data_IF_717018137712
#
_entry.id   IF_717018137712
#
_cell.length_a   1.000
_cell.length_b   1.000
_cell.length_c   1.000
_cell.angle_alpha   90.00
_cell.angle_beta   90.00
_cell.angle_gamma   90.00
#
_symmetry.space_group_name_H-M   'P 1'
#
loop_
_entity.id
_entity.type
_entity.pdbx_description
1 polymer ?
#
# COMPACT_ATOMS: atom_id res chain seq x y z
N UNK A 1 18.52 -15.97 -3.06
CA UNK A 1 16.96 -16.07 -2.35
C UNK A 1 16.70 -16.86 -1.30
N UNK A 2 15.84 -16.10 -0.55
CA UNK A 2 15.40 -16.03 0.76
C UNK A 2 13.75 -16.18 0.52
N UNK A 3 13.20 -17.50 0.62
CA UNK A 3 11.60 -17.72 0.63
C UNK A 3 11.62 -17.85 2.11
N UNK A 4 10.97 -16.76 3.31
CA UNK A 4 10.23 -17.00 4.13
C UNK A 4 9.87 -17.79 3.98
N UNK A 5 9.77 -18.34 5.52
CA UNK A 5 9.21 -20.28 6.27
C UNK A 5 7.88 -19.43 6.62
N UNK A 6 6.81 -20.82 6.52
CA UNK A 6 5.68 -20.37 7.29
C UNK A 6 5.42 -19.54 8.55
N UNK A 7 6.78 -20.34 9.17
CA UNK A 7 6.96 -19.66 10.91
C UNK A 7 7.37 -18.47 10.97
N UNK A 8 8.10 -18.00 9.89
CA UNK A 8 8.57 -16.24 9.78
C UNK A 8 6.93 -15.89 9.34
N UNK A 9 6.15 -16.36 8.42
CA UNK A 9 4.99 -15.24 8.24
C UNK A 9 4.08 -15.53 9.71
N UNK A 10 3.70 -16.64 10.60
CA UNK A 10 3.08 -16.68 11.77
C UNK A 10 3.82 -15.51 12.24
N UNK A 11 5.03 -15.52 12.67
CA UNK A 11 6.18 -14.54 13.42
C UNK A 11 5.72 -12.89 13.08
N UNK A 12 5.31 -12.99 11.70
CA UNK A 12 4.96 -11.43 11.35
C UNK A 12 3.41 -11.03 11.55
N UNK A 13 3.01 -12.19 11.22
CA UNK A 13 1.62 -11.97 11.75
C UNK A 13 1.09 -11.90 13.65
N UNK A 14 1.81 -12.28 14.44
CA UNK A 14 1.78 -11.71 16.00
C UNK A 14 2.23 -10.43 15.84
N UNK A 15 2.82 -9.71 14.91
CA UNK A 15 3.20 -8.07 15.45
C UNK A 15 1.49 -7.28 14.79
N UNK A 16 1.16 -7.65 13.71
CA UNK A 16 -0.45 -7.53 13.55
C UNK A 16 -1.07 -7.21 15.01
N UNK A 17 -0.85 -8.45 15.80
CA UNK A 17 -1.93 -8.47 16.74
C UNK A 17 -1.27 -7.56 18.36
N UNK A 18 -0.09 -7.80 18.08
CA UNK A 18 0.61 -6.03 19.02
C UNK A 18 0.42 -4.77 18.69
N UNK A 19 0.22 -4.61 17.41
CA UNK A 19 -0.71 -3.30 16.94
C UNK A 19 -1.97 -2.87 17.03
N UNK A 20 -2.54 -4.09 16.95
CA UNK A 20 -4.27 -3.82 17.17
C UNK A 20 -4.72 -3.95 18.85
N UNK A 21 -3.31 -4.47 19.54
CA UNK A 21 -3.77 -4.64 21.04
C UNK A 21 -3.27 -2.70 21.21
N UNK A 22 -2.36 -1.88 20.69
CA UNK A 22 -1.81 -0.75 20.80
C UNK A 22 -3.03 0.17 20.74
N UNK A 23 -4.40 -0.25 20.35
CA UNK A 23 -5.24 1.04 19.63
C UNK A 23 -5.02 1.88 18.82
N UNK A 24 -4.17 1.91 18.01
CA UNK A 24 -3.77 3.70 17.29
C UNK A 24 -5.02 4.00 16.55
N UNK A 25 -5.47 4.97 16.13
CA UNK A 25 -6.18 5.66 15.41
C UNK A 25 -5.89 6.04 14.23
N UNK A 26 -5.82 6.09 13.12
CA UNK A 26 -5.69 6.56 11.89
C UNK A 26 -6.27 7.92 11.74
N UNK A 27 -5.11 8.53 11.57
CA UNK A 27 -5.53 10.43 11.54
C UNK A 27 -5.21 10.70 9.70
N UNK A 28 -6.28 11.08 9.51
CA UNK A 28 -6.49 12.26 8.22
C UNK A 28 -5.57 13.71 7.75
N UNK A 29 -4.59 13.50 6.89
CA UNK A 29 -3.88 14.75 6.74
C UNK A 29 -4.05 15.29 5.42
N UNK A 30 -4.95 16.27 5.64
CA UNK A 30 -4.98 16.89 4.14
C UNK A 30 -3.52 18.05 4.07
N UNK A 31 -2.57 17.34 2.97
CA UNK A 31 -1.54 18.34 3.20
C UNK A 31 -1.06 19.17 1.99
N UNK A 32 -0.31 19.28 1.44
CA UNK A 32 0.10 20.05 -0.09
C UNK A 32 0.92 19.02 -0.89
N UNK A 33 1.19 19.47 -2.02
CA UNK A 33 2.05 18.17 -2.54
C UNK A 33 3.65 18.32 -2.56
N UNK A 34 3.80 19.34 -2.12
CA UNK A 34 5.09 20.20 -2.06
C UNK A 34 5.65 19.54 -0.87
N UNK A 35 4.90 19.22 0.36
CA UNK A 35 5.24 19.07 1.53
C UNK A 35 5.12 17.56 1.53
N UNK A 36 3.96 16.65 0.47
CA UNK A 36 3.88 15.25 0.31
C UNK A 36 5.56 14.65 -0.28
N UNK A 37 5.69 15.37 -1.15
CA UNK A 37 6.86 14.89 -1.59
C UNK A 37 8.46 15.33 -1.22
N UNK A 38 8.57 16.26 -0.03
CA UNK A 38 9.11 16.35 0.89
C UNK A 38 9.27 15.23 1.92
N UNK A 39 8.05 14.65 2.59
CA UNK A 39 8.11 13.68 3.74
C UNK A 39 8.19 12.42 3.08
N UNK A 40 7.89 12.15 1.46
CA UNK A 40 8.24 11.23 1.10
C UNK A 40 9.67 10.97 0.36
N UNK A 41 10.76 11.82 0.25
CA UNK A 41 12.04 11.72 -0.34
C UNK A 41 12.96 10.60 -0.11
N UNK A 42 12.66 9.95 0.45
CA UNK A 42 13.59 8.81 1.14
C UNK A 42 12.93 7.58 0.12
N UNK A 43 11.57 7.63 -0.73
CA UNK A 43 10.92 5.94 -1.17
C UNK A 43 11.16 6.67 -2.64
N UNK A 44 11.46 6.30 -3.60
CA UNK A 44 11.30 6.45 -4.88
C UNK A 44 9.94 6.55 -5.53
N UNK A 45 9.39 4.92 -4.87
CA UNK A 45 8.49 4.66 -5.42
C UNK A 45 6.92 5.12 -4.84
N UNK A 46 7.00 5.83 -3.58
CA UNK A 46 5.89 6.89 -3.15
C UNK A 46 6.03 8.01 -4.56
N UNK A 47 7.00 8.33 -4.11
CA UNK A 47 7.85 9.83 -5.19
C UNK A 47 7.07 9.97 -6.70
N UNK A 48 7.02 8.25 -7.31
CA UNK A 48 6.92 8.33 -8.10
C UNK A 48 5.23 8.30 -8.43
N UNK A 49 4.50 7.99 -7.21
CA UNK A 49 2.68 7.46 -7.17
C UNK A 49 2.28 9.03 -7.04
N UNK A 50 2.88 9.63 -6.04
CA UNK A 50 2.26 11.29 -5.73
C UNK A 50 1.41 12.05 -7.01
N UNK A 51 2.46 12.31 -8.18
CA UNK A 51 1.85 13.03 -9.42
C UNK A 51 0.49 12.73 -10.20
N UNK A 52 -0.11 11.30 -9.83
CA UNK A 52 -0.62 10.29 -10.06
C UNK A 52 -2.28 10.56 -8.92
N UNK A 53 -2.27 10.41 -7.71
CA UNK A 53 -2.68 10.00 -6.78
C UNK A 53 -3.12 11.64 -6.78
N UNK A 54 -2.29 12.82 -6.75
CA UNK A 54 -2.71 14.42 -6.45
C UNK A 54 -4.02 13.91 -7.99
N UNK A 55 -3.55 13.66 -8.83
CA UNK A 55 -4.47 14.21 -10.16
C UNK A 55 -6.03 13.30 -9.77
N UNK A 56 -5.84 12.04 -8.62
CA UNK A 56 -7.13 11.30 -8.67
C UNK A 56 -7.88 11.65 -7.57
N UNK A 57 -7.45 12.97 -6.29
CA UNK A 57 -8.05 13.46 -5.50
C UNK A 57 -8.27 14.87 -5.68
N UNK A 58 -7.86 15.38 -6.06
CA UNK A 58 -8.04 17.06 -6.36
C UNK A 58 -7.66 17.47 -7.82
N UNK A 59 -8.94 17.11 -9.02
CA UNK A 59 -8.44 17.29 -10.11
C UNK A 59 -8.71 18.91 -10.82
N UNK A 60 -9.21 19.43 -9.68
CA UNK A 60 -9.80 21.03 -9.87
C UNK A 60 -8.98 22.36 -9.08
N UNK A 61 -8.12 21.91 -7.91
CA UNK A 61 -7.93 22.80 -7.45
C UNK A 61 -6.82 23.61 -7.58
N UNK A 62 -6.70 24.97 -7.55
CA UNK A 62 -5.30 25.68 -7.85
C UNK A 62 -4.51 25.56 -6.72
N UNK A 63 -4.81 24.36 -6.00
CA UNK A 63 -3.76 24.07 -4.71
C UNK A 63 -3.47 22.24 -4.53
N UNK A 64 -3.01 21.91 -5.67
CA UNK A 64 -3.48 20.38 -5.19
C UNK A 64 -2.56 20.14 -3.80
N UNK A 65 -3.79 19.15 -3.27
CA UNK A 65 -3.70 18.81 -1.77
C UNK A 65 -4.29 16.69 -2.15
N UNK A 66 -3.54 16.19 -1.31
CA UNK A 66 -3.44 14.63 -0.82
C UNK A 66 -3.69 14.75 0.55
N UNK A 67 -4.83 13.91 0.68
CA UNK A 67 -4.96 13.04 1.82
C UNK A 67 -4.22 11.66 2.10
N UNK A 68 -3.13 12.38 3.25
CA UNK A 68 -2.18 10.98 4.08
C UNK A 68 -3.12 10.61 5.43
N UNK A 69 -2.44 9.56 5.65
CA UNK A 69 -3.13 8.68 6.98
C UNK A 69 -1.76 8.61 7.96
N UNK A 70 -1.76 9.22 8.82
CA UNK A 70 -0.52 9.03 10.40
C UNK A 70 -1.62 7.42 10.77
N UNK A 71 -0.65 6.82 11.52
CA UNK A 71 -0.68 5.40 12.48
C UNK A 71 0.33 5.88 13.55
N UNK A 72 -0.18 6.40 14.95
CA UNK A 72 1.02 6.66 15.98
C UNK A 72 2.17 8.04 15.58
N UNK A 73 2.95 7.83 15.93
CA UNK A 73 4.57 8.68 15.94
C UNK A 73 4.78 8.82 15.07
N UNK A 74 4.85 7.50 13.89
CA UNK A 74 6.30 7.65 13.06
C UNK A 74 5.79 6.97 11.42
N UNK A 75 4.41 6.47 11.43
CA UNK A 75 3.62 6.00 10.48
C UNK A 75 2.71 6.54 9.53
N UNK A 76 3.25 6.97 7.84
CA UNK A 76 2.70 7.70 7.52
C UNK A 76 3.00 7.27 5.86
N UNK A 77 1.34 6.98 5.50
CA UNK A 77 1.17 6.56 4.38
C UNK A 77 -0.01 7.43 3.52
N UNK A 78 0.16 6.87 2.23
CA UNK A 78 -1.06 7.54 0.70
C UNK A 78 -1.77 6.30 0.90
N UNK A 79 -2.95 6.90 0.99
CA UNK A 79 -3.74 5.40 0.05
C UNK A 79 -5.50 6.34 -0.47
N UNK A 80 -5.90 5.66 -1.30
CA UNK A 80 -6.88 5.97 -1.89
C UNK A 80 -8.20 5.59 -1.36
N UNK A 81 -9.07 6.62 -0.88
CA UNK A 81 -10.15 6.48 -0.45
C UNK A 81 -10.22 6.08 1.53
N UNK A 82 -11.67 5.75 1.90
CA UNK A 82 -11.25 6.00 3.68
C UNK A 82 -10.62 4.69 3.95
N UNK A 83 -9.97 4.97 5.31
CA UNK A 83 -9.34 3.90 5.89
C UNK A 83 -10.69 3.19 7.23
N UNK A 84 -10.39 2.47 8.10
CA UNK A 84 -10.83 1.81 9.52
C UNK A 84 -10.07 2.65 10.33
N UNK A 85 -11.04 3.12 11.18
CA UNK A 85 -11.36 4.29 12.35
C UNK A 85 -9.89 3.77 13.56
N UNK A 86 -9.70 2.70 13.82
CA UNK A 86 -8.73 2.25 15.03
C UNK A 86 -8.00 1.02 14.45
N UNK A 87 -6.92 0.78 14.27
CA UNK A 87 -6.25 -0.86 14.41
C UNK A 87 -7.26 -1.66 15.56
N UNK A 88 -7.88 -1.20 16.49
CA UNK A 88 -8.44 -2.62 17.18
C UNK A 88 -9.77 -3.21 16.42
N UNK A 89 -9.96 -2.81 15.24
CA UNK A 89 -11.22 -3.00 14.29
C UNK A 89 -10.67 -4.23 13.74
N UNK A 90 -9.19 -4.53 13.59
CA UNK A 90 -8.47 -5.76 13.40
C UNK A 90 -8.86 -6.75 14.13
N UNK A 91 -9.34 -7.78 13.58
CA UNK A 91 -9.84 -8.76 14.32
C UNK A 91 -8.84 -10.28 13.59
N UNK A 92 -9.15 -11.22 13.34
CA UNK A 92 -8.30 -12.01 13.25
C UNK A 92 -7.38 -11.55 11.93
N UNK A 93 -6.09 -11.94 12.16
CA UNK A 93 -4.92 -11.46 10.83
C UNK A 93 -4.21 -12.81 10.37
N UNK A 94 -3.51 -12.85 9.61
CA UNK A 94 -2.71 -13.92 9.33
C UNK A 94 -2.32 -13.67 7.89
N UNK A 95 -0.73 -13.73 7.56
CA UNK A 95 0.08 -13.47 6.38
C UNK A 95 -0.03 -14.81 5.89
N UNK A 96 -0.82 -15.12 4.65
CA UNK A 96 -0.59 -16.03 3.73
C UNK A 96 0.53 -16.45 3.01
N UNK A 97 0.90 -15.40 2.30
CA UNK A 97 2.44 -16.08 1.57
C UNK A 97 3.06 -14.68 0.76
N UNK A 98 3.88 -15.22 0.26
CA UNK A 98 4.95 -14.24 -0.65
C UNK A 98 5.20 -14.23 -1.59
N UNK A 99 5.45 -13.84 -2.74
CA UNK A 99 5.31 -13.86 -4.53
C UNK A 99 6.53 -12.82 -4.95
N UNK A 100 7.49 -13.60 -5.61
CA UNK A 100 8.66 -12.07 -6.42
C UNK A 100 7.43 -12.12 -7.11
N UNK A 101 7.66 -11.41 -8.05
CA UNK A 101 6.77 -10.45 -9.27
C UNK A 101 7.81 -9.19 -9.69
N UNK A 102 7.71 -9.73 -11.20
CA UNK A 102 8.86 -9.34 -11.82
C UNK A 102 7.99 -7.74 -12.14
N UNK A 103 8.70 -6.72 -11.91
CA UNK A 103 7.85 -5.34 -12.38
C UNK A 103 8.98 -4.70 -13.96
N UNK A 104 8.83 -4.80 -14.91
CA UNK A 104 9.76 -4.62 -16.04
C UNK A 104 9.77 -2.96 -15.81
N UNK A 105 8.70 -1.98 -15.20
CA UNK A 105 8.56 -0.60 -15.62
C UNK A 105 9.54 -0.16 -14.09
N UNK A 106 9.94 -0.96 -13.11
CA UNK A 106 10.72 -0.64 -12.43
C UNK A 106 12.07 -1.11 -12.33
N UNK A 107 12.21 -2.06 -13.25
CA UNK A 107 13.57 -2.93 -14.00
C UNK A 107 14.00 -3.59 -12.61
N UNK A 108 13.43 -3.94 -11.55
CA UNK A 108 13.74 -5.16 -10.06
C UNK A 108 12.30 -6.13 -10.02
N UNK A 109 13.00 -6.92 -9.64
CA UNK A 109 11.87 -8.14 -8.95
C UNK A 109 11.36 -7.68 -7.80
N UNK A 110 10.09 -7.58 -7.48
CA UNK A 110 9.85 -7.26 -6.29
C UNK A 110 9.03 -8.11 -5.24
N UNK A 111 9.14 -7.98 -4.42
CA UNK A 111 8.11 -9.19 -3.12
C UNK A 111 6.50 -8.57 -2.85
N UNK A 112 5.62 -9.45 -3.59
CA UNK A 112 4.18 -9.38 -3.14
C UNK A 112 3.86 -10.41 -1.69
N UNK A 113 3.41 -9.52 -0.74
CA UNK A 113 2.96 -10.01 0.11
C UNK A 113 1.40 -9.72 0.39
N UNK A 114 0.80 -11.27 0.87
CA UNK A 114 -0.44 -11.43 0.91
C UNK A 114 -1.02 -11.97 2.23
N UNK A 115 -1.87 -11.47 2.70
CA UNK A 115 -2.68 -11.47 4.36
C UNK A 115 -4.33 -11.87 3.84
N UNK A 116 -4.62 -12.10 5.09
CA UNK A 116 -5.83 -12.10 5.47
C UNK A 116 -6.60 -11.73 6.38
N UNK A 117 -7.45 -10.36 6.38
CA UNK A 117 -7.81 -10.20 8.17
C UNK A 117 -9.23 -10.17 8.12
N UNK A 118 -9.72 -10.54 9.02
CA UNK A 118 -11.31 -10.25 9.64
C UNK A 118 -11.63 -9.49 10.66
N UNK A 119 -12.46 -8.69 10.45
CA UNK A 119 -12.88 -7.70 10.84
C UNK A 119 -12.91 -7.83 12.83
N UNK A 120 -12.78 -7.23 13.66
CA UNK A 120 -13.01 -7.94 15.37
C UNK A 120 -14.63 -7.88 15.36
N UNK A 121 -15.26 -7.36 14.81
CA UNK A 121 -17.06 -7.32 14.80
C UNK A 121 -17.37 -8.72 13.83
N UNK A 122 -16.36 -9.83 13.40
CA UNK A 122 -17.37 -10.35 12.87
C UNK A 122 -16.43 -12.16 12.90
N UNK A 123 -17.51 -12.42 13.69
CA UNK A 123 -16.82 -14.20 14.79
C UNK A 123 -16.94 -14.80 13.61
N UNK A 124 -15.99 -15.56 12.97
CA UNK A 124 -15.74 -16.40 12.40
C UNK A 124 -15.15 -17.88 12.88
N UNK A 125 -15.74 -19.18 12.87
CA UNK A 125 -15.32 -20.09 13.25
C UNK A 125 -13.80 -20.64 12.78
N UNK A 126 -12.67 -21.40 13.76
CA UNK A 126 -11.99 -21.58 13.77
C UNK A 126 -11.36 -22.00 11.94
N UNK A 127 -12.36 -23.14 11.72
CA UNK A 127 -11.92 -23.64 10.23
C UNK A 127 -12.27 -23.11 9.05
N UNK A 128 -13.20 -22.06 9.49
CA UNK A 128 -13.67 -21.37 8.37
C UNK A 128 -12.91 -20.37 7.94
N UNK A 129 -11.74 -20.01 9.00
CA UNK A 129 -10.93 -19.05 8.59
C UNK A 129 -9.80 -20.06 7.92
N UNK A 130 -9.61 -21.00 8.55
CA UNK A 130 -8.39 -21.71 7.72
C UNK A 130 -8.52 -22.03 6.43
N UNK A 131 -9.43 -22.33 5.96
CA UNK A 131 -10.49 -22.62 4.71
C UNK A 131 -9.96 -21.51 4.14
N UNK A 132 -10.49 -19.93 4.15
CA UNK A 132 -10.05 -18.48 3.64
C UNK A 132 -8.79 -18.72 3.30
N UNK A 133 -8.06 -18.99 4.84
CA UNK A 133 -6.31 -18.86 4.64
C UNK A 133 -5.72 -19.53 3.79
N UNK A 134 -5.82 -20.93 3.37
CA UNK A 134 -5.71 -21.71 2.21
C UNK A 134 -6.14 -21.24 0.99
N UNK A 135 -7.33 -20.48 0.59
CA UNK A 135 -7.70 -19.55 -0.59
C UNK A 135 -6.60 -18.69 -1.04
N UNK A 136 -6.87 -17.96 0.24
CA UNK A 136 -5.40 -16.39 0.41
C UNK A 136 -4.13 -16.89 0.23
N UNK A 137 -3.81 -18.23 0.30
CA UNK A 137 -2.23 -18.53 -0.77
C UNK A 137 -2.58 -18.55 -2.03
N UNK A 138 -3.23 -18.70 -2.77
CA UNK A 138 -3.06 -18.22 -4.46
C UNK A 138 -2.67 -17.17 -4.89
N UNK A 139 -1.71 -16.95 -5.34
CA UNK A 139 -1.21 -15.56 -6.00
C UNK A 139 -2.28 -15.37 -6.79
N UNK A 140 -2.50 -13.96 -6.26
CA UNK A 140 -3.67 -13.00 -6.66
C UNK A 140 -3.29 -12.19 -7.99
N UNK A 141 -4.20 -12.08 -9.13
CA UNK A 141 -3.50 -11.79 -10.21
C UNK A 141 -3.90 -10.17 -10.64
N UNK A 142 -4.30 -9.49 -9.91
CA UNK A 142 -4.34 -8.08 -9.22
C UNK A 142 -3.10 -7.44 -10.37
N UNK A 143 -3.49 -6.20 -11.14
CA UNK A 143 -2.27 -5.63 -11.71
C UNK A 143 -1.06 -5.41 -10.93
N UNK A 144 -0.01 -5.53 -11.78
CA UNK A 144 1.62 -5.38 -11.26
C UNK A 144 1.68 -3.84 -11.65
N UNK A 145 2.09 -3.08 -10.48
CA UNK A 145 2.37 -1.67 -10.44
C UNK A 145 3.48 -1.58 -11.33
N UNK A 146 3.25 -0.45 -12.21
CA UNK A 146 3.53 0.11 -13.46
C UNK A 146 3.65 1.75 -13.01
N UNK A 147 5.13 1.99 -13.70
CA UNK A 147 5.30 3.45 -13.49
C UNK A 147 4.47 4.08 -15.05
N UNK A 148 3.90 5.37 -14.06
CA UNK A 148 3.13 6.24 -15.36
C UNK A 148 3.71 6.11 -16.73
N UNK A 149 4.12 5.51 -17.60
CA UNK A 149 4.53 6.16 -18.97
C UNK A 149 4.80 7.69 -19.48
N UNK A 150 5.84 8.23 -19.04
CA UNK A 150 5.84 10.04 -19.27
C UNK A 150 6.12 9.97 -20.95
N UNK A 151 4.83 10.28 -21.42
CA UNK A 151 4.67 10.57 -22.68
C UNK A 151 5.60 11.69 -23.10
N UNK A 152 6.96 11.64 -23.44
CA UNK A 152 7.65 12.22 -24.60
C UNK A 152 7.00 12.12 -25.60
N UNK A 153 7.32 14.13 -25.40
CA UNK A 153 6.59 14.95 -26.30
C UNK A 153 7.73 14.97 -27.17
N UNK A 154 7.44 14.17 -28.69
CA UNK A 154 8.95 14.21 -29.31
C UNK A 154 8.89 15.74 -29.83
N UNK A 155 10.03 15.80 -29.44
CA UNK A 155 10.62 17.72 -29.99
C UNK A 155 10.10 17.37 -31.59
N UNK A 156 9.33 17.71 -31.97
CA UNK A 156 9.21 17.99 -33.62
C UNK A 156 10.39 19.27 -33.83
N UNK A 157 11.62 18.78 -34.10
CA UNK A 157 12.53 19.58 -34.73
C UNK A 157 12.34 20.46 -35.81
N UNK A 158 12.23 21.74 -35.43
CA UNK A 158 13.18 22.87 -35.85
C UNK A 158 12.87 22.82 -37.75
N UNK A 159 12.57 23.37 -38.64
CA UNK A 159 13.21 23.45 -40.25
C UNK A 159 12.46 24.67 -40.35
N UNK A 160 13.82 25.59 -39.81
CA UNK A 160 14.50 26.85 -40.30
C UNK A 160 14.76 26.66 -41.84
N UNK A 161 14.52 27.27 -43.00
CA UNK A 161 14.72 27.68 -43.96
C UNK A 161 14.67 26.34 -44.81
#
# INVERSE_FOLDING_TARGET
DCQPSRDDLRCLSILAYKLRDLDLHFECLDITESVTEEMFAYDRFKLAQIPHMVRLMSPADNQPRLTVYQIGDYHVDITRGPLISSTKQIGRFEFSAIYNIDCPSYGETMQRIQALSIPNQLHLHYWTFDYLLERAKKRNGSSIPSLPKIKTSDNKTEKVE
#
